data_IF_406295647497
#
_entry.id   IF_406295647497
#
_cell.length_a   1.000
_cell.length_b   1.000
_cell.length_c   1.000
_cell.angle_alpha   90.00
_cell.angle_beta   90.00
_cell.angle_gamma   90.00
#
_symmetry.space_group_name_H-M   'P 1'
#
loop_
_entity.id
_entity.type
_entity.pdbx_description
1 polymer ?
#
# COMPACT_ATOMS: atom_id res chain seq x y z
N UNK A 1 30.41 -6.90 10.74
CA UNK A 1 30.82 -8.48 10.42
C UNK A 1 31.06 -8.31 9.07
N UNK A 2 31.49 -8.56 8.12
CA UNK A 2 31.34 -8.73 6.37
C UNK A 2 31.54 -10.19 6.25
N UNK A 3 30.12 -11.21 6.37
CA UNK A 3 30.13 -12.27 5.75
C UNK A 3 30.55 -12.37 4.10
N UNK A 4 31.46 -12.49 3.39
CA UNK A 4 30.84 -12.50 1.82
C UNK A 4 30.35 -13.21 0.88
N UNK A 5 29.12 -14.63 1.76
CA UNK A 5 28.12 -14.86 0.98
C UNK A 5 27.30 -14.09 1.20
N UNK A 6 27.39 -13.24 2.25
CA UNK A 6 25.52 -12.37 2.06
C UNK A 6 25.66 -11.51 0.82
N UNK A 7 26.64 -11.12 0.36
CA UNK A 7 27.07 -10.70 -1.36
C UNK A 7 25.95 -11.40 -2.03
N UNK A 8 26.34 -12.67 -2.21
CA UNK A 8 26.32 -14.13 -3.22
C UNK A 8 24.16 -13.82 -3.15
N UNK A 9 23.48 -14.01 -2.13
CA UNK A 9 22.07 -13.93 -1.84
C UNK A 9 21.53 -12.19 -2.15
N UNK A 10 22.07 -11.84 -2.05
CA UNK A 10 21.09 -10.20 -2.26
C UNK A 10 21.33 -9.62 -3.65
N UNK A 11 22.41 -10.25 -4.11
CA UNK A 11 22.61 -9.78 -5.73
C UNK A 11 21.08 -10.77 -6.84
N UNK A 12 21.07 -11.92 -6.46
CA UNK A 12 19.64 -12.00 -7.48
C UNK A 12 18.78 -11.36 -7.31
N UNK A 13 18.30 -11.15 -6.02
CA UNK A 13 17.00 -10.22 -5.44
C UNK A 13 16.85 -8.82 -5.90
N UNK A 14 17.53 -8.26 -6.03
CA UNK A 14 18.13 -7.03 -7.56
C UNK A 14 17.99 -7.54 -8.63
N UNK A 15 16.59 -8.17 -9.51
CA UNK A 15 16.10 -8.19 -10.99
C UNK A 15 16.64 -7.33 -11.34
N UNK A 16 17.95 -7.81 -12.81
CA UNK A 16 18.79 -6.93 -13.72
C UNK A 16 17.96 -6.42 -14.73
N UNK A 17 16.69 -7.19 -14.91
CA UNK A 17 15.77 -6.98 -16.18
C UNK A 17 14.78 -6.32 -15.63
N UNK A 18 14.84 -5.31 -14.43
CA UNK A 18 13.52 -4.48 -13.99
C UNK A 18 14.25 -3.24 -14.99
N UNK A 19 13.51 -2.81 -16.43
CA UNK A 19 13.21 -2.15 -17.10
C UNK A 19 14.23 -0.90 -17.60
N UNK A 20 14.20 -0.64 -18.71
CA UNK A 20 14.68 0.62 -19.34
C UNK A 20 14.67 2.20 -18.28
N UNK A 21 14.06 1.95 -17.52
CA UNK A 21 13.89 3.13 -16.80
C UNK A 21 14.66 3.55 -15.42
N UNK A 22 15.79 2.43 -14.70
CA UNK A 22 16.79 2.31 -14.29
C UNK A 22 17.80 3.29 -14.59
N UNK A 23 18.04 3.64 -15.38
CA UNK A 23 19.10 4.70 -15.81
C UNK A 23 18.63 5.95 -15.84
N UNK A 24 17.10 6.31 -16.28
CA UNK A 24 16.70 7.66 -15.93
C UNK A 24 16.44 8.05 -14.26
N UNK A 25 16.11 6.71 -13.79
CA UNK A 25 16.03 7.43 -12.49
C UNK A 25 16.72 7.50 -11.36
N UNK A 26 18.23 6.75 -11.87
CA UNK A 26 19.49 6.78 -11.43
C UNK A 26 20.00 8.41 -11.75
N UNK A 27 19.67 8.63 -13.09
CA UNK A 27 20.44 10.00 -13.12
C UNK A 27 19.32 11.50 -12.77
N UNK A 28 18.38 11.00 -12.47
CA UNK A 28 17.66 12.12 -11.20
C UNK A 28 17.63 12.22 -10.06
N UNK A 29 18.18 10.37 -9.65
CA UNK A 29 18.79 11.00 -7.92
C UNK A 29 20.24 11.65 -7.83
N UNK A 30 21.04 11.13 -8.70
CA UNK A 30 22.31 12.68 -9.20
C UNK A 30 21.98 13.54 -9.11
N UNK A 31 21.15 13.97 -10.27
CA UNK A 31 20.93 15.56 -10.43
C UNK A 31 20.01 15.82 -9.04
N UNK A 32 19.53 15.54 -8.23
CA UNK A 32 18.95 15.88 -7.32
C UNK A 32 19.77 16.22 -6.16
N UNK A 33 20.72 15.07 -5.86
CA UNK A 33 22.24 15.09 -4.99
C UNK A 33 23.11 16.16 -5.28
N UNK A 34 22.98 17.17 -6.40
CA UNK A 34 23.75 17.75 -6.76
C UNK A 34 24.27 18.77 -5.30
N UNK A 35 25.71 18.89 -5.12
CA UNK A 35 26.31 19.53 -3.69
C UNK A 35 26.39 18.55 -2.37
N UNK A 36 25.57 17.71 -2.65
CA UNK A 36 24.99 16.94 -1.20
C UNK A 36 26.28 16.50 -0.41
N UNK A 37 27.41 15.83 -1.58
CA UNK A 37 28.70 15.57 -1.02
C UNK A 37 29.96 16.38 -0.80
N UNK A 38 29.33 17.59 -0.81
CA UNK A 38 30.94 18.75 -1.00
C UNK A 38 31.70 18.54 0.81
N UNK A 39 32.41 18.69 0.78
CA UNK A 39 33.48 18.86 1.61
C UNK A 39 32.86 20.14 2.96
N UNK A 40 32.83 20.91 1.68
CA UNK A 40 32.53 22.35 2.68
C UNK A 40 31.27 23.08 2.21
N UNK A 41 30.06 22.42 2.93
CA UNK A 41 28.65 22.93 2.87
C UNK A 41 28.26 23.55 3.53
N UNK A 42 28.15 24.97 3.12
CA UNK A 42 27.34 26.19 3.54
C UNK A 42 25.98 26.16 4.09
N UNK A 43 25.74 26.57 5.21
CA UNK A 43 24.19 26.48 5.84
C UNK A 43 23.23 26.70 4.64
N UNK A 44 24.22 27.66 3.87
CA UNK A 44 22.91 28.50 2.46
C UNK A 44 22.47 27.63 1.38
N UNK A 45 24.17 26.43 1.08
CA UNK A 45 23.92 25.97 0.39
C UNK A 45 22.67 24.32 0.46
N UNK A 46 22.87 23.97 1.98
CA UNK A 46 22.20 23.21 2.93
C UNK A 46 20.90 23.82 2.74
N UNK A 47 20.10 25.24 3.10
CA UNK A 47 18.41 25.44 3.01
C UNK A 47 18.56 25.33 1.61
N UNK A 48 19.35 25.88 0.65
CA UNK A 48 18.77 25.88 -0.90
C UNK A 48 18.28 24.29 -1.26
N UNK A 49 19.13 23.37 -1.04
CA UNK A 49 19.14 22.08 -1.39
C UNK A 49 18.59 21.22 -1.11
N UNK A 50 17.85 21.07 0.61
CA UNK A 50 17.08 20.25 1.32
C UNK A 50 16.43 19.21 0.96
N UNK A 51 15.20 19.93 0.15
CA UNK A 51 14.42 19.59 -0.42
C UNK A 51 14.51 18.70 -1.47
N UNK A 52 15.44 19.07 -2.43
CA UNK A 52 16.32 18.09 -3.11
C UNK A 52 16.73 16.70 -2.89
N UNK A 53 17.38 17.38 -2.14
CA UNK A 53 18.26 15.95 -1.21
C UNK A 53 16.94 14.83 -0.42
N UNK A 54 15.69 15.62 0.14
CA UNK A 54 14.77 14.71 1.13
C UNK A 54 14.33 13.77 -0.36
N UNK A 55 13.98 14.79 -1.51
CA UNK A 55 13.32 13.97 -2.95
C UNK A 55 13.96 12.80 -3.17
N UNK A 56 15.34 13.21 -3.82
CA UNK A 56 16.51 11.66 -3.80
C UNK A 56 16.51 10.88 -2.89
N UNK A 57 16.38 11.30 -1.41
CA UNK A 57 16.01 9.88 -0.45
C UNK A 57 14.82 8.90 -0.83
N UNK A 58 13.42 9.51 -1.20
CA UNK A 58 12.44 9.51 -1.57
C UNK A 58 11.70 8.86 -2.43
N UNK A 59 12.78 8.76 -3.79
CA UNK A 59 13.14 8.08 -5.18
C UNK A 59 13.72 6.83 -4.10
N UNK A 60 15.00 6.28 -3.12
CA UNK A 60 15.26 5.59 -3.16
C UNK A 60 14.31 4.62 -1.14
N UNK A 61 13.23 5.63 -0.93
CA UNK A 61 12.39 5.10 -0.13
C UNK A 61 12.32 3.15 0.03
N UNK A 62 11.55 3.25 -1.39
CA UNK A 62 10.43 1.91 -2.01
C UNK A 62 11.86 0.73 -1.84
N UNK A 63 13.19 1.43 -2.38
CA UNK A 63 13.99 0.23 -2.68
C UNK A 63 14.45 -0.31 -1.38
N UNK A 64 14.55 0.40 -0.15
CA UNK A 64 15.25 0.20 1.00
C UNK A 64 14.09 -0.45 2.26
N UNK A 65 12.95 -0.17 1.65
CA UNK A 65 11.34 -1.14 2.09
C UNK A 65 12.06 -2.47 2.03
N UNK A 66 12.38 -2.42 0.51
CA UNK A 66 12.39 -4.13 -0.16
C UNK A 66 13.43 -4.66 0.48
N UNK A 67 14.65 -4.13 0.36
CA UNK A 67 15.65 -4.74 1.27
C UNK A 67 15.27 -5.42 2.26
N UNK A 68 14.79 -4.63 3.45
CA UNK A 68 13.92 -5.05 4.92
C UNK A 68 13.06 -6.36 4.68
N UNK A 69 12.29 -6.31 3.39
CA UNK A 69 11.40 -7.34 3.02
C UNK A 69 12.27 -8.52 2.31
N UNK A 70 12.87 -8.23 1.53
CA UNK A 70 13.95 -9.64 1.38
C UNK A 70 14.78 -10.14 2.49
N UNK A 71 15.61 -9.19 3.61
CA UNK A 71 16.08 -9.86 4.73
C UNK A 71 15.19 -10.58 4.89
N UNK A 72 14.10 -10.19 5.68
CA UNK A 72 13.36 -11.15 6.57
C UNK A 72 12.35 -12.28 5.47
N UNK A 73 12.67 -12.22 4.22
CA UNK A 73 12.31 -13.72 3.10
C UNK A 73 13.54 -14.69 3.26
N UNK A 74 14.92 -14.14 2.98
CA UNK A 74 16.12 -14.89 2.90
C UNK A 74 16.00 -15.41 4.43
N UNK A 75 15.59 -15.51 5.64
CA UNK A 75 15.81 -15.50 6.79
C UNK A 75 14.52 -16.87 7.24
N UNK A 76 13.65 -16.73 6.22
CA UNK A 76 12.20 -17.59 6.44
C UNK A 76 12.89 -18.39 5.68
N UNK A 77 12.98 -18.34 4.56
CA UNK A 77 13.66 -19.68 3.98
C UNK A 77 14.72 -20.06 4.22
N UNK A 78 15.59 -19.31 4.75
CA UNK A 78 16.86 -20.47 5.57
C UNK A 78 16.80 -21.18 6.78
N UNK A 79 15.38 -21.25 7.03
CA UNK A 79 14.35 -21.93 8.49
C UNK A 79 15.03 -23.29 8.15
N UNK A 80 15.02 -23.81 9.46
CA UNK A 80 15.02 -25.63 9.81
C UNK A 80 13.64 -25.78 9.96
N UNK A 81 13.23 -27.16 9.65
CA UNK A 81 11.75 -27.29 9.72
C UNK A 81 11.33 -27.29 10.83
N UNK A 82 11.95 -27.20 11.81
CA UNK A 82 11.11 -27.06 13.20
C UNK A 82 10.99 -25.75 13.10
N UNK A 83 11.90 -24.91 13.30
CA UNK A 83 11.73 -23.36 13.39
C UNK A 83 10.54 -22.64 12.49
N UNK A 84 9.97 -23.47 11.59
CA UNK A 84 8.78 -23.19 10.52
C UNK A 84 7.73 -23.52 11.67
N UNK A 85 7.66 -24.72 12.58
CA UNK A 85 6.61 -24.88 13.27
C UNK A 85 6.69 -24.13 14.63
N UNK A 86 7.34 -23.59 14.73
CA UNK A 86 7.52 -22.28 16.12
C UNK A 86 7.55 -21.13 15.54
N UNK A 87 7.78 -20.58 14.81
CA UNK A 87 7.39 -19.31 14.24
C UNK A 87 5.60 -18.96 14.23
N UNK A 88 4.92 -18.02 14.57
CA UNK A 88 4.13 -17.98 14.63
C UNK A 88 3.75 -16.88 13.21
N UNK A 89 4.52 -16.28 12.06
CA UNK A 89 4.38 -16.17 11.03
C UNK A 89 4.18 -16.87 9.57
N UNK A 90 4.34 -18.18 10.28
CA UNK A 90 5.19 -19.44 9.49
C UNK A 90 4.27 -20.83 9.62
N UNK A 91 4.25 -21.65 8.73
CA UNK A 91 3.40 -23.07 9.40
C UNK A 91 4.53 -24.16 8.89
N UNK A 92 4.67 -25.44 9.71
CA UNK A 92 5.90 -26.46 9.21
C UNK A 92 4.60 -27.74 9.59
N UNK A 93 5.88 -28.94 8.92
CA UNK A 93 4.72 -30.37 9.38
C UNK A 93 3.64 -30.19 8.10
N UNK A 94 3.79 -29.83 7.13
CA UNK A 94 2.54 -29.71 6.21
C UNK A 94 2.94 -31.43 5.61
N UNK A 95 1.73 -32.15 5.93
CA UNK A 95 1.21 -33.25 5.08
C UNK A 95 0.23 -33.58 4.04
N UNK A 96 0.49 -33.82 3.23
CA UNK A 96 -0.10 -34.20 1.82
C UNK A 96 -1.03 -34.64 2.13
N UNK A 97 -2.31 -34.05 2.19
CA UNK A 97 -3.82 -34.71 2.17
C UNK A 97 -4.56 -35.29 1.08
N UNK A 98 -4.64 -34.30 -0.07
CA UNK A 98 -5.39 -34.22 -1.10
C UNK A 98 -4.85 -33.57 -2.29
N UNK A 99 -4.26 -34.23 -3.43
CA UNK A 99 -4.15 -33.79 -4.86
C UNK A 99 -5.33 -33.35 -5.55
N UNK A 100 -5.67 -32.48 -6.18
CA UNK A 100 -6.33 -32.59 -7.30
C UNK A 100 -5.78 -32.73 -8.61
N UNK A 101 -4.61 -32.69 -8.84
CA UNK A 101 -3.90 -32.83 -10.12
C UNK A 101 -3.68 -31.55 -10.95
N UNK A 102 -2.32 -31.65 -11.63
CA UNK A 102 -2.33 -30.21 -12.31
C UNK A 102 -2.95 -30.48 -13.69
N UNK A 103 -3.31 -29.21 -13.63
CA UNK A 103 -3.88 -28.74 -15.14
C UNK A 103 -3.56 -27.54 -15.63
N UNK A 104 -3.42 -27.32 -16.78
CA UNK A 104 -2.98 -25.90 -17.81
C UNK A 104 -3.42 -24.69 -17.25
N UNK A 105 -2.34 -24.18 -16.31
CA UNK A 105 -2.50 -22.78 -16.59
C UNK A 105 -3.26 -21.50 -17.31
N UNK A 106 -4.24 -20.81 -16.69
CA UNK A 106 -4.77 -19.97 -17.21
C UNK A 106 -4.84 -18.33 -16.70
N UNK A 107 -4.47 -17.62 -17.45
CA UNK A 107 -4.66 -16.32 -17.68
C UNK A 107 -2.85 -15.66 -17.62
N UNK A 108 -2.62 -14.41 -16.99
CA UNK A 108 -1.71 -13.84 -17.30
C UNK A 108 -0.56 -14.62 -16.15
N UNK A 109 0.09 -16.13 -16.58
CA UNK A 109 1.25 -16.53 -15.92
C UNK A 109 2.25 -16.62 -16.89
N UNK A 110 3.62 -17.27 -15.86
CA UNK A 110 4.75 -17.23 -16.45
C UNK A 110 4.78 -18.81 -16.76
N UNK A 111 4.16 -19.83 -15.64
CA UNK A 111 3.92 -21.07 -15.00
C UNK A 111 3.20 -22.09 -16.12
N UNK A 112 3.38 -22.97 -16.41
CA UNK A 112 2.80 -23.88 -17.61
C UNK A 112 1.57 -24.85 -16.54
N UNK A 113 1.88 -25.07 -15.41
CA UNK A 113 0.41 -25.83 -14.65
C UNK A 113 0.19 -25.52 -13.51
N UNK A 114 -0.98 -25.33 -12.72
CA UNK A 114 -1.96 -25.24 -11.89
C UNK A 114 -2.38 -26.28 -10.79
N UNK A 115 -1.85 -26.33 -10.23
CA UNK A 115 -2.07 -27.45 -9.19
C UNK A 115 -3.12 -26.88 -7.48
N UNK A 116 -3.90 -27.66 -7.33
CA UNK A 116 -4.58 -27.47 -5.96
C UNK A 116 -4.18 -28.41 -5.31
N UNK A 117 -3.85 -28.12 -3.75
CA UNK A 117 -3.86 -29.28 -2.83
C UNK A 117 -4.48 -28.71 -1.49
N UNK A 118 -4.56 -30.00 -0.39
CA UNK A 118 -4.67 -29.73 0.56
C UNK A 118 -3.97 -30.60 1.43
N UNK A 119 -2.87 -29.63 2.45
CA UNK A 119 -2.21 -30.41 3.38
C UNK A 119 -2.76 -30.02 4.76
N UNK A 120 -2.28 -30.64 5.23
CA UNK A 120 -2.64 -31.07 7.21
C UNK A 120 -1.52 -30.25 8.07
N UNK A 121 -1.64 -29.92 8.66
CA UNK A 121 -0.66 -29.69 9.99
C UNK A 121 -1.41 -29.81 11.28
N UNK A 122 -0.51 -29.18 12.24
CA UNK A 122 -0.93 -29.66 13.52
C UNK A 122 -1.72 -28.04 14.25
N UNK A 123 -2.90 -28.40 14.18
CA UNK A 123 -3.52 -27.27 14.72
C UNK A 123 -3.56 -26.39 16.25
N UNK A 124 -2.07 -26.89 16.94
CA UNK A 124 -1.77 -26.19 18.06
C UNK A 124 -0.32 -25.12 17.26
N UNK A 125 -0.35 -25.03 16.30
CA UNK A 125 0.57 -24.03 15.83
C UNK A 125 0.10 -22.87 15.72
N UNK A 126 0.12 -21.93 15.87
CA UNK A 126 -0.20 -20.11 15.98
C UNK A 126 0.55 -19.66 14.27
N UNK A 127 -0.49 -19.29 13.63
CA UNK A 127 0.70 -19.00 12.39
C UNK A 127 -0.45 -17.59 11.94
N UNK A 128 0.29 -16.40 11.07
CA UNK A 128 -0.79 -15.96 10.45
C UNK A 128 -0.98 -15.89 9.23
N UNK A 129 -1.36 -16.62 8.61
CA UNK A 129 -1.56 -17.22 7.49
C UNK A 129 -2.77 -16.93 7.05
N UNK A 130 -3.66 -16.13 5.95
CA UNK A 130 -4.88 -15.98 6.05
C UNK A 130 -5.01 -16.46 4.67
N UNK A 131 -6.15 -16.60 3.84
CA UNK A 131 -7.22 -17.02 2.67
C UNK A 131 -6.65 -15.67 2.10
N UNK A 132 -5.99 -15.80 0.96
CA UNK A 132 -5.82 -15.05 -0.35
C UNK A 132 -4.20 -14.45 -0.57
N UNK A 133 -3.51 -14.73 0.60
CA UNK A 133 -2.06 -14.30 1.11
C UNK A 133 -1.25 -15.23 -0.27
N UNK A 134 -0.23 -14.85 -0.59
CA UNK A 134 0.96 -15.57 -1.25
C UNK A 134 1.40 -16.37 0.00
N UNK A 135 2.13 -17.62 -0.69
CA UNK A 135 2.74 -18.57 0.14
C UNK A 135 3.95 -19.04 -0.71
N UNK A 136 5.19 -18.99 0.43
CA UNK A 136 6.60 -19.19 -0.08
C UNK A 136 6.87 -20.62 0.38
N UNK A 137 7.81 -21.37 -0.03
CA UNK A 137 8.01 -22.69 0.78
C UNK A 137 9.53 -22.98 0.25
N UNK A 138 10.55 -23.01 1.04
CA UNK A 138 12.23 -23.31 0.73
C UNK A 138 11.97 -24.33 -0.22
N UNK A 139 10.75 -25.77 -0.45
CA UNK A 139 10.71 -26.07 -1.74
C UNK A 139 10.31 -25.56 -3.14
N UNK A 140 10.15 -24.17 -2.98
CA UNK A 140 10.30 -23.63 -4.24
C UNK A 140 11.70 -22.91 -4.92
N UNK A 141 12.72 -23.05 -3.98
CA UNK A 141 13.81 -22.40 -4.03
C UNK A 141 14.75 -23.17 -4.26
N UNK A 142 14.79 -24.34 -4.81
CA UNK A 142 15.81 -25.57 -4.45
C UNK A 142 17.30 -24.98 -5.08
N UNK A 143 18.09 -25.52 -4.33
CA UNK A 143 19.64 -25.03 -4.49
C UNK A 143 20.25 -25.62 -5.68
N UNK A 144 20.74 -24.48 -6.38
CA UNK A 144 21.16 -24.62 -8.06
C UNK A 144 22.42 -24.48 -8.12
N UNK A 145 23.64 -25.44 -8.40
CA UNK A 145 25.21 -25.08 -8.50
C UNK A 145 25.32 -23.70 -9.66
N UNK A 146 24.43 -24.00 -10.43
CA UNK A 146 24.45 -22.37 -11.68
C UNK A 146 23.74 -21.03 -10.82
N UNK A 147 24.76 -20.07 -10.68
CA UNK A 147 24.05 -18.85 -10.37
C UNK A 147 23.31 -17.94 -11.18
N UNK A 148 23.16 -18.47 -12.51
CA UNK A 148 22.49 -18.34 -13.41
C UNK A 148 20.66 -18.77 -13.26
N UNK A 149 21.18 -19.33 -12.92
CA UNK A 149 19.85 -20.67 -12.84
C UNK A 149 18.82 -20.10 -11.21
N UNK A 150 18.48 -18.60 -11.46
CA UNK A 150 17.79 -17.83 -9.88
C UNK A 150 16.51 -17.78 -10.43
N UNK A 151 15.81 -18.47 -9.60
CA UNK A 151 14.54 -18.40 -9.50
C UNK A 151 13.46 -19.25 -8.44
N UNK A 152 12.15 -18.98 -8.17
CA UNK A 152 11.58 -19.84 -7.55
C UNK A 152 10.90 -20.56 -8.64
N UNK A 153 10.84 -21.97 -8.59
CA UNK A 153 9.95 -23.31 -9.46
C UNK A 153 8.89 -23.03 -9.34
N UNK A 154 8.04 -22.53 -8.30
CA UNK A 154 6.57 -22.23 -7.80
C UNK A 154 6.35 -20.98 -7.03
N UNK A 155 4.97 -20.96 -7.63
CA UNK A 155 4.53 -20.43 -6.42
C UNK A 155 3.12 -20.44 -5.77
N UNK A 156 2.82 -20.24 -4.80
CA UNK A 156 1.59 -20.58 -4.46
C UNK A 156 0.64 -19.38 -3.48
N UNK A 157 -0.75 -19.38 -3.82
CA UNK A 157 -1.39 -19.02 -2.56
C UNK A 157 -2.81 -19.18 -1.90
N UNK A 158 -2.52 -19.08 -0.85
CA UNK A 158 -3.49 -19.93 0.20
C UNK A 158 -5.28 -19.52 -0.36
N UNK A 159 -5.53 -20.72 -0.59
CA UNK A 159 -7.15 -20.27 -0.84
C UNK A 159 -8.39 -20.88 0.55
N UNK A 160 -7.56 -21.52 1.07
CA UNK A 160 -8.46 -21.95 2.59
C UNK A 160 -7.48 -22.03 3.54
N UNK A 161 -7.75 -21.59 4.78
CA UNK A 161 -7.09 -22.22 6.23
C UNK A 161 -7.80 -22.19 7.05
N UNK A 162 -7.76 -23.38 7.56
CA UNK A 162 -9.10 -24.03 8.77
C UNK A 162 -7.97 -24.38 10.13
N UNK A 163 -7.92 -23.75 10.63
CA UNK A 163 -6.84 -23.15 12.38
C UNK A 163 -7.49 -24.44 12.93
N UNK A 164 -8.84 -25.02 12.94
CA UNK A 164 -9.52 -25.87 14.26
C UNK A 164 -9.18 -26.52 14.07
N UNK A 165 -9.49 -27.48 12.55
CA UNK A 165 -9.07 -28.71 12.23
C UNK A 165 -7.38 -29.01 11.45
N UNK A 166 -6.61 -27.80 11.84
CA UNK A 166 -5.21 -28.32 10.91
C UNK A 166 -5.55 -28.64 9.32
N UNK A 167 -5.81 -27.56 8.36
CA UNK A 167 -5.98 -27.68 7.19
C UNK A 167 -5.68 -26.53 6.33
N UNK A 168 -4.36 -26.76 5.24
CA UNK A 168 -4.06 -25.46 4.56
C UNK A 168 -4.51 -25.79 3.24
N UNK A 169 -5.08 -25.18 2.45
CA UNK A 169 -5.12 -25.37 0.74
C UNK A 169 -4.65 -24.67 0.08
N UNK A 170 -4.17 -24.82 -0.71
CA UNK A 170 -2.70 -23.89 -1.77
C UNK A 170 -3.39 -24.04 -2.84
N UNK A 171 -2.83 -23.21 -3.75
CA UNK A 171 -3.25 -22.94 -5.13
C UNK A 171 -2.04 -22.80 -5.22
N UNK A 172 -1.08 -23.91 -6.31
CA UNK A 172 0.30 -23.71 -6.41
C UNK A 172 0.48 -23.48 -8.27
N UNK A 173 1.52 -22.59 -8.63
CA UNK A 173 1.49 -22.68 -10.04
C UNK A 173 2.63 -22.98 -10.00
N UNK A 174 3.44 -24.00 -11.53
CA UNK A 174 4.44 -24.53 -11.30
C UNK A 174 4.91 -24.66 -12.81
N UNK A 175 6.18 -24.70 -13.48
CA UNK A 175 6.29 -25.57 -14.28
C UNK A 175 6.88 -26.93 -14.64
N UNK A 176 6.68 -27.60 -13.38
CA UNK A 176 6.61 -29.68 -13.10
C UNK A 176 5.56 -29.48 -13.13
N UNK A 177 5.14 -30.60 -13.33
CA UNK A 177 4.05 -31.50 -13.36
C UNK A 177 4.66 -33.22 -12.69
N UNK A 178 4.63 -33.71 -11.69
CA UNK A 178 3.73 -33.04 -10.26
C UNK A 178 4.73 -31.51 -9.83
N UNK A 179 3.80 -30.63 -9.85
CA UNK A 179 3.94 -29.76 -8.60
C UNK A 179 5.44 -29.88 -7.60
N UNK A 180 6.30 -29.58 -6.86
CA UNK A 180 7.42 -29.21 -5.49
C UNK A 180 5.94 -29.95 -4.61
N UNK A 181 6.43 -31.09 -3.68
CA UNK A 181 6.20 -30.92 -2.09
C UNK A 181 6.40 -29.73 -1.40
N UNK A 182 5.65 -29.71 -0.31
CA UNK A 182 5.51 -28.53 0.42
C UNK A 182 5.69 -29.37 1.61
N UNK A 183 6.85 -29.10 3.00
CA UNK A 183 6.96 -29.28 3.92
C UNK A 183 6.43 -28.09 4.79
N UNK A 184 7.12 -26.82 4.63
CA UNK A 184 6.88 -26.06 5.26
C UNK A 184 6.75 -25.03 4.40
N UNK A 185 6.47 -23.65 4.85
CA UNK A 185 6.34 -22.43 4.17
C UNK A 185 5.60 -21.12 5.20
N UNK A 186 5.85 -19.82 4.50
CA UNK A 186 5.32 -19.05 5.09
C UNK A 186 4.74 -17.91 4.20
N UNK A 187 3.49 -16.42 4.66
CA UNK A 187 2.90 -15.99 3.83
C UNK A 187 4.15 -14.92 3.11
N UNK A 188 3.74 -14.42 1.98
CA UNK A 188 4.62 -13.44 1.14
C UNK A 188 3.49 -12.51 1.30
N UNK A 189 3.39 -11.56 2.00
CA UNK A 189 2.63 -9.82 1.13
C UNK A 189 2.94 -9.07 0.21
N UNK A 190 3.30 -9.55 -0.69
CA UNK A 190 4.14 -8.18 -1.58
C UNK A 190 3.15 -7.28 -1.61
N UNK A 191 3.31 -5.83 -1.52
CA UNK A 191 2.65 -4.52 -1.57
C UNK A 191 3.19 -4.18 -3.12
N UNK A 192 2.46 -4.28 -4.60
CA UNK A 192 2.82 -3.54 -5.03
C UNK A 192 2.83 -1.88 -5.44
N UNK A 193 4.13 -1.81 -5.49
CA UNK A 193 4.88 -0.38 -5.33
C UNK A 193 4.38 0.91 -6.10
N UNK A 194 5.06 0.04 -7.71
CA UNK A 194 5.29 0.52 -8.96
C UNK A 194 4.27 1.58 -9.01
N UNK A 195 3.23 1.91 -8.37
CA UNK A 195 2.18 2.89 -8.91
C UNK A 195 2.70 4.16 -7.80
N UNK A 196 2.94 4.05 -6.75
CA UNK A 196 3.77 4.74 -5.50
C UNK A 196 5.34 5.04 -6.17
N UNK A 197 5.80 4.34 -6.77
CA UNK A 197 7.72 4.51 -7.35
C UNK A 197 7.49 5.55 -8.71
N UNK A 198 6.34 5.25 -9.38
CA UNK A 198 6.04 6.43 -10.60
C UNK A 198 6.04 7.47 -10.01
N UNK A 199 4.52 7.84 -9.21
CA UNK A 199 4.30 8.93 -8.77
C UNK A 199 5.55 10.17 -7.80
N UNK A 200 6.52 9.24 -7.21
CA UNK A 200 7.72 9.89 -6.65
C UNK A 200 8.44 10.37 -8.26
N UNK A 201 8.55 9.15 -8.96
CA UNK A 201 9.59 9.74 -9.97
C UNK A 201 8.50 11.26 -10.52
N UNK A 202 7.44 11.26 -11.33
CA UNK A 202 7.05 12.35 -11.70
C UNK A 202 7.19 13.66 -10.48
N UNK A 203 7.24 13.26 -9.24
CA UNK A 203 7.22 14.44 -8.39
C UNK A 203 9.04 15.09 -8.34
N UNK A 204 9.69 13.90 -8.55
CA UNK A 204 10.96 14.42 -8.53
C UNK A 204 11.63 14.81 -9.41
N UNK A 205 10.64 14.92 -11.18
CA UNK A 205 11.14 15.74 -12.34
C UNK A 205 10.36 16.80 -12.03
N UNK A 206 9.35 17.53 -11.35
CA UNK A 206 8.83 18.88 -11.00
C UNK A 206 10.01 19.42 -9.77
N UNK A 207 10.49 18.56 -8.74
CA UNK A 207 11.80 19.32 -8.21
C UNK A 207 12.75 19.44 -8.39
N UNK A 208 13.21 18.75 -9.69
CA UNK A 208 14.20 18.97 -10.41
C UNK A 208 14.57 20.31 -11.60
N UNK A 209 12.97 20.04 -11.70
CA UNK A 209 12.88 21.48 -13.32
C UNK A 209 12.62 22.62 -12.28
N UNK A 210 12.90 22.86 -10.92
CA UNK A 210 11.91 23.90 -10.04
C UNK A 210 10.64 24.48 -10.07
N UNK A 211 9.57 23.12 -10.51
CA UNK A 211 8.42 23.23 -11.40
C UNK A 211 7.32 22.78 -10.32
N UNK A 212 6.62 23.81 -9.54
CA UNK A 212 5.65 23.68 -8.44
C UNK A 212 4.32 23.25 -8.92
N UNK A 213 4.28 23.67 -10.20
CA UNK A 213 2.82 23.09 -11.19
C UNK A 213 2.34 21.65 -11.09
N UNK A 214 2.82 20.60 -10.97
CA UNK A 214 3.05 19.33 -10.87
C UNK A 214 2.83 19.45 -8.88
N UNK A 215 1.88 18.43 -8.68
CA UNK A 215 1.76 18.22 -7.31
C UNK A 215 2.11 19.58 -5.99
N UNK A 216 1.86 20.64 -6.77
CA UNK A 216 2.21 21.71 -5.62
C UNK A 216 2.30 21.66 -3.97
N UNK A 217 1.35 20.82 -3.51
CA UNK A 217 1.34 20.44 -1.87
C UNK A 217 2.29 19.72 -1.47
N UNK A 218 2.51 18.60 -2.88
CA UNK A 218 3.88 18.02 -2.05
C UNK A 218 5.33 18.28 -2.55
N UNK A 219 5.68 19.83 -2.97
CA UNK A 219 6.42 20.79 -3.10
C UNK A 219 6.55 21.49 -1.70
N UNK A 220 4.99 21.93 -1.53
CA UNK A 220 4.92 22.69 0.16
C UNK A 220 5.43 21.93 1.14
N UNK A 221 4.99 20.37 1.19
CA UNK A 221 5.94 19.42 2.07
C UNK A 221 7.68 19.41 2.27
N UNK A 222 7.66 19.32 0.50
CA UNK A 222 9.16 19.28 0.73
C UNK A 222 10.27 20.29 1.12
N UNK A 223 9.55 21.52 0.98
CA UNK A 223 10.13 22.78 1.84
C UNK A 223 9.61 23.22 3.23
N UNK A 224 9.17 22.38 4.10
CA UNK A 224 8.15 22.75 5.11
C UNK A 224 7.54 23.81 5.01
N UNK A 225 7.03 24.31 4.26
CA UNK A 225 6.17 26.08 3.70
C UNK A 225 5.18 25.87 4.56
N UNK A 226 4.56 26.70 5.18
CA UNK A 226 3.56 26.84 5.86
C UNK A 226 2.37 26.70 4.55
N UNK A 227 1.08 25.97 5.12
CA UNK A 227 -0.34 25.52 3.99
C UNK A 227 -0.37 27.26 3.38
N UNK A 228 -0.55 27.21 2.02
CA UNK A 228 -1.21 28.29 1.47
C UNK A 228 -2.53 28.35 1.12
N UNK A 229 -3.29 29.51 1.74
CA UNK A 229 -4.80 29.38 1.16
C UNK A 229 -5.13 30.94 0.90
N UNK A 230 -6.28 30.69 -0.11
CA UNK A 230 -6.88 31.45 -0.83
C UNK A 230 -7.77 32.66 -0.30
N UNK A 231 -7.98 34.12 -0.74
CA UNK A 231 -9.13 34.72 -0.08
C UNK A 231 -8.71 35.20 1.14
N UNK A 232 -7.58 35.52 1.59
CA UNK A 232 -6.73 36.10 3.02
C UNK A 232 -7.27 35.03 4.09
N UNK A 233 -7.31 34.07 3.95
CA UNK A 233 -7.79 33.19 4.95
C UNK A 233 -6.16 32.79 6.45
N UNK A 234 -6.54 33.42 7.21
CA UNK A 234 -5.27 33.61 8.58
C UNK A 234 -5.66 32.39 9.16
N UNK A 235 -4.97 31.12 9.09
CA UNK A 235 -4.78 30.45 9.87
C UNK A 235 -4.53 30.62 10.83
N UNK A 236 -4.15 31.13 11.73
CA UNK A 236 -4.37 31.80 13.08
C UNK A 236 -5.34 32.12 13.74
N UNK A 237 -6.58 32.12 13.33
CA UNK A 237 -7.78 32.09 14.17
C UNK A 237 -8.44 30.49 14.52
N UNK A 238 -7.44 29.52 14.11
CA UNK A 238 -7.72 27.88 13.83
C UNK A 238 -6.36 27.05 14.76
N UNK A 239 -5.52 27.61 14.41
CA UNK A 239 -3.94 26.86 14.75
C UNK A 239 -3.76 27.71 16.64
N UNK A 240 -4.38 28.86 16.54
CA UNK A 240 -4.14 29.43 18.26
C UNK A 240 -5.14 28.52 19.24
N UNK A 241 -5.70 28.16 19.08
CA UNK A 241 -7.05 27.29 19.12
C UNK A 241 -6.54 25.80 19.79
N UNK A 242 -6.73 26.04 21.30
CA UNK A 242 -6.29 24.11 21.57
C UNK A 242 -7.05 23.49 21.63
N UNK A 243 -8.40 23.34 20.49
CA UNK A 243 -9.41 22.49 20.28
C UNK A 243 -10.12 22.85 19.34
N UNK A 244 -9.78 23.07 18.22
CA UNK A 244 -10.28 23.58 17.11
C UNK A 244 -11.86 22.78 17.09
N UNK A 245 -12.61 23.83 16.80
CA UNK A 245 -14.34 22.39 16.33
C UNK A 245 -13.95 22.18 14.65
N UNK A 246 -15.00 21.03 14.66
CA UNK A 246 -15.12 20.75 13.06
C UNK A 246 -15.47 22.24 11.98
N UNK A 247 -16.08 23.18 12.48
CA UNK A 247 -16.30 24.25 11.65
C UNK A 247 -15.31 25.12 11.12
N UNK A 248 -14.45 25.17 12.32
CA UNK A 248 -13.16 25.95 11.80
C UNK A 248 -11.92 25.19 10.73
N UNK A 249 -12.12 23.84 11.24
CA UNK A 249 -10.79 22.56 10.40
C UNK A 249 -11.53 23.23 9.16
N UNK A 250 -12.72 22.97 8.71
CA UNK A 250 -13.76 22.68 7.31
C UNK A 250 -13.35 24.06 6.71
N UNK A 251 -13.59 24.52 7.37
CA UNK A 251 -13.14 25.98 7.18
C UNK A 251 -11.97 26.96 6.48
N UNK A 252 -10.63 26.49 7.11
CA UNK A 252 -9.59 25.93 7.20
C UNK A 252 -8.53 25.55 5.65
N UNK A 253 -9.51 24.05 5.37
CA UNK A 253 -9.87 23.47 4.40
C UNK A 253 -10.10 23.99 2.92
N UNK A 254 -11.69 24.70 3.17
CA UNK A 254 -12.23 25.12 2.04
C UNK A 254 -11.21 26.19 1.96
N UNK A 255 -9.93 27.01 2.26
CA UNK A 255 -9.84 27.85 1.72
C UNK A 255 -7.90 27.62 1.39
N UNK A 256 -7.79 26.27 1.63
CA UNK A 256 -6.44 25.88 0.92
C UNK A 256 -6.48 25.83 -0.26
N UNK A 257 -5.08 26.54 -1.04
CA UNK A 257 -5.18 26.79 -2.36
C UNK A 257 -4.06 25.76 -2.81
N UNK A 258 -4.37 24.61 -3.09
CA UNK A 258 -3.49 23.54 -3.96
C UNK A 258 -2.26 23.15 -2.77
N UNK A 259 -2.58 22.71 -1.59
CA UNK A 259 -1.83 23.10 -0.46
C UNK A 259 -2.46 21.81 0.05
N UNK A 260 -1.43 21.82 1.30
CA UNK A 260 -1.73 20.95 2.45
C UNK A 260 -2.18 21.42 4.18
N UNK A 261 -2.86 20.80 4.40
CA UNK A 261 -2.83 20.96 6.15
C UNK A 261 -2.95 19.67 7.34
N UNK A 262 -1.42 20.11 7.44
CA UNK A 262 -1.12 19.27 9.37
C UNK A 262 -2.16 19.15 10.29
N UNK A 263 -3.32 18.17 10.62
CA UNK A 263 -3.91 17.94 11.57
C UNK A 263 -3.54 17.05 12.99
N UNK A 264 -2.76 17.01 13.55
CA UNK A 264 -2.26 16.69 14.67
C UNK A 264 -3.24 16.41 15.73
N UNK A 265 -3.04 14.91 16.66
CA UNK A 265 -4.02 14.85 17.52
C UNK A 265 -3.33 13.53 18.56
N UNK A 266 -3.62 13.53 19.99
CA UNK A 266 -3.47 12.17 20.27
C UNK A 266 -4.61 11.24 20.47
N UNK A 267 -3.95 10.21 20.49
CA UNK A 267 -5.48 9.07 20.70
C UNK A 267 -6.72 9.48 21.50
N UNK A 268 -7.76 9.52 20.93
CA UNK A 268 -8.59 10.08 21.81
C UNK A 268 -9.35 11.86 21.67
N UNK A 269 -8.75 12.07 20.71
CA UNK A 269 -8.90 13.67 20.93
C UNK A 269 -9.74 14.19 20.02
N UNK A 270 -11.07 13.36 19.75
CA UNK A 270 -12.00 12.95 18.88
C UNK A 270 -11.44 13.29 16.95
N UNK A 271 -10.56 13.10 16.84
CA UNK A 271 -9.73 13.31 15.41
C UNK A 271 -10.80 12.47 14.11
N UNK A 272 -11.19 11.52 14.60
CA UNK A 272 -12.26 11.06 13.61
C UNK A 272 -13.62 11.26 13.69
N UNK A 273 -13.75 12.39 15.00
CA UNK A 273 -15.17 13.05 14.77
C UNK A 273 -15.18 14.13 13.70
N UNK A 274 -14.01 14.88 14.21
CA UNK A 274 -13.90 15.61 13.35
C UNK A 274 -13.52 16.08 12.00
N UNK A 275 -12.83 14.74 11.73
CA UNK A 275 -12.66 14.35 9.98
C UNK A 275 -14.21 14.06 9.35
N UNK A 276 -14.85 13.17 10.22
CA UNK A 276 -16.35 13.19 9.84
C UNK A 276 -17.27 13.95 9.40
N UNK A 277 -16.77 15.29 10.57
CA UNK A 277 -18.01 16.19 10.14
C UNK A 277 -17.37 17.61 9.35
N UNK A 278 -15.83 18.10 8.80
CA UNK A 278 -15.37 18.18 8.17
C UNK A 278 -15.46 17.79 6.85
N UNK A 279 -15.15 16.63 6.33
CA UNK A 279 -15.95 15.72 5.25
C UNK A 279 -17.40 15.70 4.62
N UNK A 280 -18.43 15.98 5.81
CA UNK A 280 -19.79 15.92 5.50
C UNK A 280 -19.98 17.46 4.98
N UNK A 281 -19.26 18.29 5.84
CA UNK A 281 -19.54 19.84 5.44
C UNK A 281 -19.14 20.56 4.19
N UNK A 282 -17.27 19.73 3.84
CA UNK A 282 -16.89 20.34 2.39
C UNK A 282 -17.73 19.26 1.62
N UNK A 283 -18.44 18.41 1.71
CA UNK A 283 -19.01 17.30 0.37
C UNK A 283 -20.22 17.95 -0.26
N UNK A 284 -21.32 18.75 1.40
CA UNK A 284 -22.60 19.25 1.31
C UNK A 284 -22.10 21.09 0.24
N UNK A 285 -20.69 21.56 0.38
CA UNK A 285 -20.17 22.80 -0.22
C UNK A 285 -20.08 22.04 -1.71
N UNK A 286 -20.13 20.95 -1.81
CA UNK A 286 -19.25 20.27 -3.56
C UNK A 286 -18.03 19.87 -3.77
N UNK A 287 -17.40 19.50 -2.69
CA UNK A 287 -16.17 19.14 -2.92
C UNK A 287 -15.88 17.59 -2.91
N UNK A 288 -15.32 16.61 -3.57
CA UNK A 288 -14.95 15.49 -3.93
C UNK A 288 -13.77 15.24 -3.26
N UNK A 289 -14.03 14.21 -1.78
CA UNK A 289 -13.19 13.54 -0.81
C UNK A 289 -12.66 12.38 -1.34
N UNK A 290 -11.34 12.51 -1.72
CA UNK A 290 -10.62 11.29 -1.21
C UNK A 290 -9.61 10.51 -0.19
N UNK A 291 -9.91 9.40 0.46
CA UNK A 291 -9.30 8.91 1.54
C UNK A 291 -8.97 7.80 1.78
N UNK A 292 -7.66 8.13 2.09
CA UNK A 292 -6.55 7.00 2.26
C UNK A 292 -5.97 6.92 3.68
N UNK A 293 -5.54 5.23 3.94
CA UNK A 293 -5.09 5.16 5.09
C UNK A 293 -4.11 3.85 4.87
N UNK A 294 -3.11 3.60 5.91
CA UNK A 294 -2.36 2.73 5.72
C UNK A 294 -2.94 0.90 6.20
N UNK A 295 -4.08 1.20 6.56
CA UNK A 295 -4.95 0.08 6.98
C UNK A 295 -6.74 0.31 6.42
N UNK A 296 -7.39 -0.56 6.17
CA UNK A 296 -8.84 -1.02 6.10
C UNK A 296 -9.60 -0.32 7.31
N UNK A 297 -9.11 -0.69 8.27
CA UNK A 297 -9.99 -0.79 9.57
C UNK A 297 -10.14 0.57 9.93
N UNK A 298 -8.80 1.69 9.88
CA UNK A 298 -9.06 3.16 9.90
C UNK A 298 -9.90 3.92 9.05
N UNK A 299 -10.25 3.68 7.73
CA UNK A 299 -10.79 3.88 7.00
C UNK A 299 -12.21 3.37 6.95
N UNK A 300 -12.39 2.53 7.01
CA UNK A 300 -13.90 1.42 7.66
C UNK A 300 -14.61 2.27 8.95
N UNK A 301 -13.42 2.56 10.21
CA UNK A 301 -13.74 3.42 11.11
C UNK A 301 -13.88 4.93 10.80
N UNK A 302 -13.97 5.36 10.26
CA UNK A 302 -13.92 7.00 9.84
C UNK A 302 -15.60 6.79 8.39
N UNK A 303 -15.13 5.62 7.68
CA UNK A 303 -16.80 5.78 7.52
C UNK A 303 -18.22 5.43 8.23
N UNK A 304 -17.88 4.74 9.38
CA UNK A 304 -19.04 4.55 9.92
C UNK A 304 -19.45 5.77 10.89
N UNK A 305 -17.81 6.48 11.35
CA UNK A 305 -18.42 7.95 12.17
C UNK A 305 -19.11 9.13 10.56
N UNK A 306 -18.95 8.83 9.58
CA UNK A 306 -19.17 9.60 8.56
C UNK A 306 -20.73 9.06 8.77
N UNK A 307 -21.24 7.69 8.18
CA UNK A 307 -22.68 7.39 8.05
C UNK A 307 -23.31 7.57 9.59
N UNK A 308 -22.80 7.55 10.76
CA UNK A 308 -23.52 8.07 12.14
C UNK A 308 -24.00 9.61 11.69
N UNK A 309 -22.74 10.46 11.40
CA UNK A 309 -23.44 11.70 11.31
C UNK A 309 -23.85 12.68 10.02
N UNK A 310 -23.92 11.84 9.08
CA UNK A 310 -24.74 12.32 7.56
C UNK A 310 -26.12 12.77 8.03
N UNK A 311 -27.12 11.73 8.81
CA UNK A 311 -28.15 12.78 8.55
C UNK A 311 -28.21 14.27 9.36
N UNK A 312 -27.45 14.69 10.60
CA UNK A 312 -26.97 15.81 10.35
C UNK A 312 -26.93 16.69 9.76
N UNK A 313 -26.24 16.44 8.29
CA UNK A 313 -26.04 17.02 6.79
C UNK A 313 -26.95 16.67 5.45
N UNK A 314 -28.10 16.24 5.95
CA UNK A 314 -29.47 15.95 5.51
C UNK A 314 -29.31 15.00 4.12
N UNK A 315 -28.14 13.67 4.70
CA UNK A 315 -28.61 12.55 3.54
C UNK A 315 -29.47 11.71 4.61
N UNK A 316 -30.18 11.24 4.03
CA UNK A 316 -31.15 9.86 4.44
C UNK A 316 -31.33 8.92 3.19
N UNK A 317 -32.33 8.11 3.64
CA UNK A 317 -32.80 7.09 1.98
C UNK A 317 -33.09 7.57 1.08
N UNK A 318 -33.55 8.83 0.96
CA UNK A 318 -33.72 9.42 -0.20
C UNK A 318 -33.03 10.19 -0.95
N UNK A 319 -32.06 10.40 0.06
CA UNK A 319 -30.58 11.08 -0.74
C UNK A 319 -29.57 11.04 0.15
N UNK A 320 -29.13 9.68 -0.55
CA UNK A 320 -28.09 8.96 -0.10
C UNK A 320 -26.48 9.69 -0.45
N UNK A 321 -25.94 9.73 0.52
CA UNK A 321 -24.11 9.95 0.33
C UNK A 321 -23.75 9.02 -0.34
N UNK A 322 -23.19 9.16 -1.66
CA UNK A 322 -22.85 8.27 -2.34
C UNK A 322 -20.92 7.99 -1.86
N UNK A 323 -20.87 6.49 -1.68
CA UNK A 323 -19.37 6.52 -1.35
C UNK A 323 -18.71 5.31 -2.43
N UNK A 324 -18.03 5.49 -2.72
CA UNK A 324 -16.82 4.20 -3.46
C UNK A 324 -15.76 3.87 -2.66
N UNK A 325 -15.54 2.45 -2.23
CA UNK A 325 -15.08 1.70 -0.99
C UNK A 325 -14.09 0.99 -1.72
N UNK A 326 -12.71 1.14 -1.91
CA UNK A 326 -11.67 -0.14 -2.82
C UNK A 326 -11.25 -1.32 -1.34
N UNK A 327 -11.62 -1.76 -1.56
CA UNK A 327 -11.65 -3.81 -0.99
C UNK A 327 -11.21 -4.66 -1.55
N UNK A 328 -10.55 -5.90 -0.80
CA UNK A 328 -10.01 -6.79 -1.62
C UNK A 328 -11.07 -8.00 -2.04
N UNK A 329 -11.79 -8.03 -1.38
CA UNK A 329 -13.35 -8.68 -1.85
C UNK A 329 -14.42 -8.12 -1.42
N UNK A 330 -15.53 -8.32 -2.08
CA UNK A 330 -17.27 -7.12 -1.81
C UNK A 330 -17.32 -7.59 -0.78
N UNK A 331 -17.13 -8.88 0.20
CA UNK A 331 -18.03 -9.08 1.11
C UNK A 331 -16.86 -8.48 2.31
N UNK A 332 -15.31 -8.13 2.37
CA UNK A 332 -14.60 -6.88 3.43
C UNK A 332 -15.54 -5.77 3.39
N UNK A 333 -16.54 -5.15 2.83
CA UNK A 333 -16.89 -3.88 2.90
C UNK A 333 -17.59 -4.37 4.06
N UNK A 334 -17.63 -2.99 5.02
CA UNK A 334 -18.18 -2.83 6.35
C UNK A 334 -19.59 -2.60 6.37
N UNK A 335 -20.17 -3.46 6.93
CA UNK A 335 -21.89 -2.72 7.55
C UNK A 335 -21.73 -1.72 7.82
N UNK A 336 -22.46 -0.27 7.24
CA UNK A 336 -22.58 0.57 7.81
C UNK A 336 -23.80 0.93 8.67
N UNK A 337 -24.18 1.34 9.64
CA UNK A 337 -25.35 1.41 10.59
C UNK A 337 -26.39 2.88 9.89
N UNK A 338 -27.45 2.90 9.36
CA UNK A 338 -28.20 3.91 8.58
C UNK A 338 -28.75 3.37 7.28
N UNK A 339 -29.52 4.48 6.53
CA UNK A 339 -29.81 4.15 5.15
C UNK A 339 -29.23 5.64 4.65
N UNK A 340 -28.26 6.23 5.31
CA UNK A 340 -27.77 7.81 4.75
C UNK A 340 -26.88 7.63 3.86
N UNK A 341 -25.60 6.28 3.80
CA UNK A 341 -24.96 6.31 2.65
C UNK A 341 -25.13 4.97 1.83
N UNK A 342 -25.00 5.46 0.74
CA UNK A 342 -24.97 4.36 -0.58
C UNK A 342 -23.23 3.93 -0.90
N UNK A 343 -23.32 2.77 -0.36
CA UNK A 343 -21.65 2.28 -0.42
C UNK A 343 -21.30 1.32 -1.29
N UNK A 344 -20.65 1.45 -2.34
CA UNK A 344 -20.14 0.93 -3.76
C UNK A 344 -19.07 0.17 -3.30
N UNK A 345 -18.94 -0.95 -3.02
CA UNK A 345 -17.62 -1.58 -2.68
C UNK A 345 -16.86 -2.17 -4.45
N UNK A 346 -15.65 -1.84 -4.51
CA UNK A 346 -15.09 -1.89 -5.88
C UNK A 346 -13.31 -2.84 -5.45
N UNK A 347 -13.56 -3.91 -6.19
CA UNK A 347 -12.15 -4.67 -5.95
C UNK A 347 -11.17 -3.93 -6.96
N UNK A 348 -11.41 -3.16 -8.15
CA UNK A 348 -10.38 -2.66 -9.17
C UNK A 348 -10.15 -1.39 -9.02
N UNK A 349 -8.86 -0.78 -9.17
CA UNK A 349 -8.67 0.48 -9.23
C UNK A 349 -8.57 1.11 -10.52
N UNK A 350 -9.09 0.75 -11.55
CA UNK A 350 -9.55 1.03 -12.66
C UNK A 350 -11.09 1.14 -12.55
N UNK A 351 -12.29 0.93 -12.37
CA UNK A 351 -13.25 1.12 -11.49
C UNK A 351 -13.54 1.95 -10.84
N UNK A 352 -12.81 2.45 -9.95
CA UNK A 352 -12.75 3.32 -8.92
C UNK A 352 -12.26 4.56 -9.74
N UNK A 353 -11.51 4.86 -10.57
CA UNK A 353 -11.04 5.56 -11.90
C UNK A 353 -12.38 5.76 -12.82
N UNK A 354 -12.82 4.78 -13.29
CA UNK A 354 -14.01 5.38 -14.05
C UNK A 354 -15.52 5.56 -13.33
N UNK A 355 -15.55 5.38 -12.59
CA UNK A 355 -16.86 6.12 -11.55
C UNK A 355 -16.43 7.30 -11.08
N UNK A 356 -15.68 7.99 -11.50
CA UNK A 356 -15.01 9.25 -11.39
C UNK A 356 -15.37 10.60 -12.63
N UNK A 357 -15.63 9.53 -13.44
CA UNK A 357 -15.62 10.08 -15.12
C UNK A 357 -16.98 10.00 -15.38
N UNK A 358 -18.04 9.17 -14.77
CA UNK A 358 -19.04 8.86 -15.54
C UNK A 358 -20.21 10.12 -14.52
N UNK A 359 -19.87 10.12 -12.87
CA UNK A 359 -20.54 11.25 -12.63
C UNK A 359 -20.68 12.73 -13.23
N UNK A 360 -19.58 12.92 -13.98
CA UNK A 360 -19.11 14.40 -14.32
C UNK A 360 -19.97 14.10 -15.77
N UNK A 361 -20.35 12.84 -16.53
CA UNK A 361 -21.76 12.95 -17.66
C UNK A 361 -22.61 12.94 -17.52
N UNK A 362 -22.92 12.72 -16.23
CA UNK A 362 -24.28 12.55 -15.80
C UNK A 362 -24.95 14.36 -15.34
N UNK A 363 -24.26 14.91 -15.30
CA UNK A 363 -24.42 16.81 -14.57
C UNK A 363 -24.22 17.60 -15.69
N UNK A 364 -23.67 16.94 -17.10
CA UNK A 364 -23.42 17.81 -17.92
C UNK A 364 -24.73 17.78 -19.16
N UNK A 365 -25.67 16.24 -18.42
CA UNK A 365 -26.55 16.34 -19.55
C UNK A 365 -28.19 16.58 -19.05
N UNK A 366 -28.11 17.19 -17.69
CA UNK A 366 -29.10 17.62 -17.08
C UNK A 366 -29.56 19.61 -16.89
N UNK A 367 -28.26 20.01 -18.52
CA UNK A 367 -28.70 21.59 -18.27
C UNK A 367 -29.19 21.65 -20.07
#
# INVERSE_FOLDING_TARGET
ANDPNLGFLVRPLLNPNVAPDADSKGELIDALNLHRFEVDLTEETIAANIHRWLMADLLEFHKREKAVDSYEWVAAISMEEQQFVEDSKAIGGLELVADEGAQPATGRTEYAFKTKRTYRFDPRQSTDITSGDGFDSPSFHPYRDDPAETGAIASATVKSIDLENGLLELSILSDDDPAPLITSGFPTKFIKKEAFEAALVDIGQSVRSDSATFAPAAHDMLHLSPPRFRDGFDLTTVSSVSNPTPEQITEAIHHLEDSYLVIQGPPGTGKTYSSANAILQLVAKGHRIGITSNTHAAVHQLLSEIALHAPNYGYAKDKQLKVGLKVNKVDDAPTLTGDSIALSAVTDNKRMASKRSEEHTSELQSH
#
